data_IF_706128029844
#
_entry.id   IF_706128029844
#
_cell.length_a   1.000
_cell.length_b   1.000
_cell.length_c   1.000
_cell.angle_alpha   90.00
_cell.angle_beta   90.00
_cell.angle_gamma   90.00
#
_symmetry.space_group_name_H-M   'P 1'
#
loop_
_entity.id
_entity.type
_entity.pdbx_description
1 polymer ?
#
# COMPACT_ATOMS: atom_id res chain seq x y z
N UNK A 1 8.96 -8.76 0.06
CA UNK A 1 7.61 -10.05 0.97
C UNK A 1 8.56 -9.95 2.56
N UNK A 2 7.86 -10.41 3.57
CA UNK A 2 8.48 -10.34 4.56
C UNK A 2 7.68 -11.88 4.94
N UNK A 3 8.96 -12.47 5.81
CA UNK A 3 9.07 -14.17 6.45
C UNK A 3 8.02 -13.78 6.90
N UNK A 4 6.92 -15.45 7.36
CA UNK A 4 5.79 -15.38 8.85
C UNK A 4 4.82 -14.42 7.77
N UNK A 5 3.98 -13.49 7.67
CA UNK A 5 3.03 -13.16 6.17
C UNK A 5 2.56 -14.08 5.40
N UNK A 6 1.92 -14.63 5.01
CA UNK A 6 0.73 -15.50 4.04
C UNK A 6 0.35 -14.38 3.13
N UNK A 7 1.39 -13.68 2.49
CA UNK A 7 0.43 -12.59 1.40
C UNK A 7 -0.33 -13.14 0.24
N UNK A 8 -1.35 -12.88 -0.36
CA UNK A 8 -1.99 -12.69 -1.65
C UNK A 8 -0.81 -13.02 -2.57
N UNK A 9 -1.06 -13.71 -4.45
CA UNK A 9 -0.16 -13.86 -5.18
C UNK A 9 -0.25 -12.63 -5.97
N UNK A 10 -1.33 -11.30 -5.79
CA UNK A 10 -1.28 -10.40 -6.50
C UNK A 10 -0.45 -10.18 -5.36
N UNK A 11 -0.10 -9.86 -4.43
CA UNK A 11 0.98 -9.09 -3.38
C UNK A 11 2.16 -9.25 -4.03
N UNK A 12 2.61 -11.02 -3.60
CA UNK A 12 3.56 -11.71 -4.82
C UNK A 12 4.27 -11.27 -5.53
N UNK A 13 3.54 -10.98 -6.55
CA UNK A 13 3.66 -10.72 -8.25
C UNK A 13 3.90 -9.20 -8.29
N UNK A 14 3.54 -8.65 -7.69
CA UNK A 14 3.65 -6.87 -8.00
C UNK A 14 4.32 -6.56 -8.61
N UNK A 15 5.97 -7.11 -8.74
CA UNK A 15 7.07 -6.88 -9.21
C UNK A 15 7.59 -5.19 -9.24
N UNK A 16 7.19 -4.54 -8.16
CA UNK A 16 7.31 -3.05 -7.91
C UNK A 16 7.83 -3.30 -6.33
N UNK A 17 9.05 -1.92 -5.60
CA UNK A 17 9.11 -1.57 -4.84
C UNK A 17 7.64 -0.74 -4.08
N UNK A 18 7.01 -0.50 -2.78
CA UNK A 18 6.61 0.48 -2.34
C UNK A 18 7.00 1.63 -2.37
N UNK A 19 6.93 2.14 -3.64
CA UNK A 19 7.06 4.04 -3.07
C UNK A 19 5.82 4.81 -2.72
N UNK A 20 5.33 5.88 -2.72
CA UNK A 20 4.44 6.75 -2.59
C UNK A 20 3.79 7.00 -3.49
N UNK A 21 3.42 6.42 -4.83
CA UNK A 21 2.82 6.60 -5.58
C UNK A 21 1.89 5.22 -5.91
N UNK A 22 2.62 4.47 -5.94
CA UNK A 22 2.11 2.93 -5.11
C UNK A 22 1.41 2.61 -4.25
N UNK A 23 1.89 3.46 -2.82
CA UNK A 23 1.11 3.37 -1.86
C UNK A 23 -0.30 4.28 -2.00
N UNK A 24 -0.64 5.95 -2.93
CA UNK A 24 -1.43 6.12 -3.00
C UNK A 24 -2.82 5.18 -3.93
N UNK A 25 -1.70 4.59 -4.49
CA UNK A 25 -2.76 3.76 -5.83
C UNK A 25 -3.52 2.51 -4.93
N UNK A 26 -2.45 2.03 -3.73
CA UNK A 26 -3.04 0.87 -3.34
C UNK A 26 -4.08 1.38 -1.73
N UNK A 27 -4.01 2.40 -1.32
CA UNK A 27 -4.96 3.30 -0.19
C UNK A 27 -6.26 3.58 -0.89
N UNK A 28 -6.08 4.18 -2.25
CA UNK A 28 -7.60 4.93 -2.51
C UNK A 28 -8.22 3.54 -2.79
N UNK A 29 -7.86 2.43 -3.39
CA UNK A 29 -8.40 1.14 -3.49
C UNK A 29 -7.76 0.06 -3.80
N UNK A 30 -7.21 -0.85 -2.63
CA UNK A 30 -6.79 -2.14 -2.92
C UNK A 30 -6.89 -2.89 -4.26
N UNK A 31 -8.34 -3.67 -4.10
CA UNK A 31 -9.43 -4.26 -5.45
C UNK A 31 -8.55 -4.28 -6.54
N UNK A 32 -9.16 -3.04 -7.05
CA UNK A 32 -8.84 -1.96 -8.09
C UNK A 32 -7.31 -2.06 -8.22
N UNK A 33 -6.30 -2.06 -7.75
CA UNK A 33 -5.15 -1.70 -8.01
C UNK A 33 -4.35 -3.24 -8.27
N UNK A 34 -5.00 -3.92 -7.34
CA UNK A 34 -4.21 -5.36 -6.94
C UNK A 34 -5.32 -6.32 -7.17
N UNK A 35 -5.90 -6.62 -8.28
CA UNK A 35 -7.17 -7.65 -8.20
C UNK A 35 -6.74 -9.03 -7.58
N UNK A 36 -7.17 -9.88 -6.66
CA UNK A 36 -6.99 -10.69 -6.11
C UNK A 36 -6.32 -10.68 -4.80
N UNK A 37 -5.74 -9.48 -4.29
CA UNK A 37 -5.33 -9.15 -3.12
C UNK A 37 -6.63 -9.89 -1.91
N UNK A 38 -5.88 -9.81 -0.53
CA UNK A 38 -6.46 -10.27 0.57
C UNK A 38 -6.83 -9.47 1.51
N UNK A 39 -6.59 -7.86 0.83
CA UNK A 39 -6.95 -7.10 2.06
C UNK A 39 -8.48 -6.96 1.85
N UNK A 40 -9.19 -6.76 2.89
CA UNK A 40 -10.67 -6.54 2.87
C UNK A 40 -10.90 -5.32 3.37
N UNK A 41 -9.96 -4.01 2.74
CA UNK A 41 -10.47 -2.77 2.58
C UNK A 41 -11.08 -1.74 1.69
N UNK A 42 -12.01 -0.76 1.85
CA UNK A 42 -12.54 -0.35 0.93
C UNK A 42 -11.67 0.74 0.27
N UNK A 43 -10.98 0.87 1.09
CA UNK A 43 -9.87 2.61 0.38
C UNK A 43 -10.11 3.69 1.25
N UNK A 44 -9.40 4.82 0.95
CA UNK A 44 -9.50 6.04 1.49
C UNK A 44 -9.57 7.17 0.54
N UNK A 45 -10.37 7.23 0.00
CA UNK A 45 -11.37 8.31 -0.80
C UNK A 45 -10.63 9.66 -0.92
N UNK A 46 -10.44 10.06 0.20
CA UNK A 46 -9.46 11.79 0.05
C UNK A 46 -8.22 11.85 0.19
N UNK A 47 -7.83 12.35 -1.22
CA UNK A 47 -6.40 11.98 -1.31
C UNK A 47 -5.90 12.89 0.03
N UNK A 48 -6.04 13.82 0.54
CA UNK A 48 -5.28 14.05 1.91
C UNK A 48 -4.90 13.14 2.80
N UNK A 49 -5.73 12.55 3.37
CA UNK A 49 -6.01 11.53 4.17
C UNK A 49 -4.78 10.65 3.70
N UNK A 50 -4.54 10.31 2.73
CA UNK A 50 -4.06 9.26 1.62
C UNK A 50 -2.58 9.50 2.20
N UNK A 51 -2.15 11.12 1.74
CA UNK A 51 -1.27 11.77 1.82
C UNK A 51 -0.59 11.42 3.49
N UNK A 52 -1.58 12.12 3.92
CA UNK A 52 -0.99 11.93 5.57
C UNK A 52 -0.86 10.58 6.28
N UNK A 53 -1.60 9.70 5.60
CA UNK A 53 -1.05 8.26 6.14
C UNK A 53 0.50 7.89 5.26
N UNK A 54 0.77 8.38 4.16
CA UNK A 54 1.97 8.17 3.85
C UNK A 54 3.25 8.54 4.07
N UNK A 55 2.89 10.26 4.85
CA UNK A 55 3.66 10.59 5.11
C UNK A 55 3.88 10.17 6.74
N UNK A 56 3.19 9.43 7.22
CA UNK A 56 3.19 8.88 9.33
C UNK A 56 4.00 7.84 8.47
N UNK A 57 4.04 6.88 7.37
CA UNK A 57 4.17 5.71 7.28
C UNK A 57 5.71 6.06 6.55
N UNK A 58 6.36 7.23 5.61
CA UNK A 58 7.50 7.17 5.95
C UNK A 58 8.40 7.85 7.28
N UNK A 59 7.78 8.52 8.15
CA UNK A 59 8.65 8.62 9.67
C UNK A 59 8.52 7.48 10.36
N UNK A 60 7.53 6.92 9.92
CA UNK A 60 7.75 5.25 11.28
C UNK A 60 8.17 4.39 10.61
N UNK A 61 8.95 4.53 9.49
CA UNK A 61 9.92 3.90 8.67
C UNK A 61 11.14 4.25 8.71
N UNK A 62 11.48 5.41 9.16
CA UNK A 62 12.86 6.09 9.52
C UNK A 62 13.04 6.43 7.87
N UNK A 63 12.41 7.10 7.21
CA UNK A 63 12.55 7.70 5.51
C UNK A 63 13.26 8.65 6.23
N UNK A 64 14.85 8.85 5.79
CA UNK A 64 15.04 10.51 5.47
C UNK A 64 15.19 11.20 4.03
N UNK A 65 14.88 11.93 4.11
CA UNK A 65 14.39 12.75 3.42
C UNK A 65 15.84 13.22 2.17
#
# INVERSE_FOLDING_TARGET
THAGFNYSQAVKGAGFAWDADHLDHWLANPRTFLPGNKMSFPGLDEATDRRDVIAFLKVETGYQP
#
